data_IF_273343658287
#
_entry.id   IF_273343658287
#
_cell.length_a   1.000
_cell.length_b   1.000
_cell.length_c   1.000
_cell.angle_alpha   90.00
_cell.angle_beta   90.00
_cell.angle_gamma   90.00
#
_symmetry.space_group_name_H-M   'P 1'
#
loop_
_entity.id
_entity.type
_entity.pdbx_description
1 polymer ?
#
# COMPACT_ATOMS: atom_id res chain seq x y z
N UNK A 1 -10.92 -13.48 -17.43
CA UNK A 1 -11.64 -12.66 -16.18
C UNK A 1 -12.05 -11.17 -16.42
N UNK A 2 -13.56 -10.99 -17.09
CA UNK A 2 -14.30 -9.64 -17.32
C UNK A 2 -14.14 -8.92 -16.21
N UNK A 3 -14.33 -7.53 -16.60
CA UNK A 3 -14.22 -6.86 -15.28
C UNK A 3 -16.07 -6.56 -14.84
N UNK A 4 -16.55 -7.61 -15.77
CA UNK A 4 -17.86 -7.59 -15.13
C UNK A 4 -18.52 -8.69 -13.85
N UNK A 5 -17.17 -9.34 -13.66
CA UNK A 5 -16.97 -10.54 -12.53
C UNK A 5 -16.77 -10.05 -10.83
N UNK A 6 -16.58 -8.78 -10.38
CA UNK A 6 -16.57 -8.15 -9.32
C UNK A 6 -17.31 -7.98 -8.78
N UNK A 7 -17.04 -8.38 -7.04
CA UNK A 7 -17.83 -8.39 -6.38
C UNK A 7 -18.17 -6.89 -5.28
N UNK A 8 -18.51 -6.44 -4.95
CA UNK A 8 -18.96 -5.13 -4.25
C UNK A 8 -18.57 -5.89 -2.84
N UNK A 9 -17.38 -6.62 -2.74
CA UNK A 9 -17.12 -7.27 -1.39
C UNK A 9 -16.97 -6.54 0.09
N UNK A 10 -16.91 -5.79 0.88
CA UNK A 10 -17.03 -5.32 1.75
C UNK A 10 -18.00 -4.09 2.13
N UNK A 11 -18.68 -4.02 3.57
CA UNK A 11 -19.43 -3.82 3.89
C UNK A 11 -19.07 -1.81 4.53
N UNK A 12 -17.59 -1.72 3.73
CA UNK A 12 -17.02 -0.36 4.14
C UNK A 12 -17.14 0.54 2.91
N UNK A 13 -17.55 -0.08 1.28
CA UNK A 13 -17.75 0.20 0.44
C UNK A 13 -18.64 1.53 0.50
N UNK A 14 -19.65 1.97 0.86
CA UNK A 14 -20.39 2.94 1.37
C UNK A 14 -19.56 3.99 2.41
N UNK A 15 -18.50 3.76 3.30
CA UNK A 15 -17.71 4.73 3.52
C UNK A 15 -16.62 5.01 2.48
N UNK A 16 -15.88 4.39 1.65
CA UNK A 16 -15.19 4.71 1.50
C UNK A 16 -15.92 5.56 -0.20
N UNK A 17 -17.06 5.14 -0.41
CA UNK A 17 -18.07 6.20 -1.66
C UNK A 17 -18.54 7.38 -0.82
N UNK A 18 -18.57 7.61 0.69
CA UNK A 18 -19.00 8.51 1.20
C UNK A 18 -17.63 9.52 1.19
N UNK A 19 -16.40 8.95 1.57
CA UNK A 19 -15.35 10.05 1.35
C UNK A 19 -14.85 10.20 -0.14
N UNK A 20 -14.97 9.40 -1.10
CA UNK A 20 -15.37 9.95 -2.41
C UNK A 20 -16.17 11.10 -2.51
N UNK A 21 -17.22 10.77 -2.67
CA UNK A 21 -18.05 11.89 -2.91
C UNK A 21 -18.50 13.01 -2.08
N UNK A 22 -18.22 12.65 -0.74
CA UNK A 22 -17.98 14.36 -0.01
C UNK A 22 -16.50 14.54 0.76
N UNK A 23 -15.74 14.18 0.82
CA UNK A 23 -14.20 14.53 1.53
C UNK A 23 -13.03 15.03 0.44
N UNK A 24 -13.17 14.22 -0.90
CA UNK A 24 -11.98 14.10 -1.96
C UNK A 24 -12.59 14.81 -3.13
N UNK A 25 -14.29 14.70 -3.23
CA UNK A 25 -14.76 15.00 -4.79
C UNK A 25 -14.13 16.14 -5.18
N UNK A 26 -13.91 17.38 -4.93
CA UNK A 26 -12.83 18.21 -5.30
C UNK A 26 -11.65 18.10 -5.58
N UNK A 27 -11.07 17.73 -5.04
CA UNK A 27 -9.49 16.98 -5.72
C UNK A 27 -9.57 15.98 -6.58
N UNK A 28 -10.60 15.19 -6.09
CA UNK A 28 -9.96 13.99 -7.87
C UNK A 28 -10.65 14.79 -8.76
N UNK A 29 -11.55 15.41 -8.36
CA UNK A 29 -11.85 16.05 -10.52
C UNK A 29 -10.37 16.89 -11.29
N UNK A 30 -9.68 17.19 -10.09
CA UNK A 30 -8.21 17.15 -10.65
C UNK A 30 -7.93 16.14 -11.79
N UNK A 31 -8.48 14.68 -11.24
CA UNK A 31 -7.39 13.71 -12.29
C UNK A 31 -8.27 13.67 -13.21
N UNK A 32 -9.37 14.61 -14.21
CA UNK A 32 -9.76 14.71 -15.64
C UNK A 32 -8.35 15.03 -16.29
N UNK A 33 -7.46 15.97 -16.05
CA UNK A 33 -6.37 16.69 -16.13
C UNK A 33 -4.86 15.77 -16.10
N UNK A 34 -5.09 14.94 -15.31
CA UNK A 34 -3.59 13.76 -15.06
C UNK A 34 -3.61 13.27 -15.83
N UNK A 35 -2.62 12.31 -16.53
CA UNK A 35 -1.94 11.53 -17.41
C UNK A 35 -1.77 10.36 -16.52
N UNK A 36 -3.06 9.10 -16.73
CA UNK A 36 -3.11 8.55 -16.42
C UNK A 36 -2.08 7.22 -16.14
N UNK A 37 -1.49 6.88 -17.19
CA UNK A 37 -0.14 5.99 -17.40
C UNK A 37 0.62 6.01 -16.36
N UNK A 38 1.05 7.73 -15.81
CA UNK A 38 2.19 8.25 -15.13
C UNK A 38 1.89 8.33 -14.17
N UNK A 39 0.30 8.35 -13.54
CA UNK A 39 -0.24 8.20 -12.28
C UNK A 39 0.00 6.59 -12.39
N UNK A 40 -0.31 5.77 -12.73
CA UNK A 40 -0.34 4.35 -12.16
C UNK A 40 1.20 3.79 -12.36
N UNK A 41 2.02 4.73 -13.06
CA UNK A 41 3.46 3.84 -12.50
C UNK A 41 3.74 4.51 -11.32
N UNK A 42 3.48 5.74 -10.89
CA UNK A 42 4.01 6.03 -9.68
C UNK A 42 3.12 5.82 -8.67
N UNK A 43 1.84 4.75 -9.02
CA UNK A 43 1.00 4.50 -8.07
C UNK A 43 1.67 2.54 -8.05
N UNK A 44 2.65 2.00 -8.25
CA UNK A 44 3.01 1.02 -8.72
C UNK A 44 1.81 -0.06 -9.72
N UNK A 45 1.11 0.41 -10.12
CA UNK A 45 0.11 0.12 -11.12
C UNK A 45 -0.49 0.22 -12.08
N UNK A 46 -1.08 -0.48 -12.96
CA UNK A 46 -1.50 -0.20 -14.56
C UNK A 46 -2.74 0.35 -14.88
N UNK A 47 -2.57 0.59 -16.11
CA UNK A 47 -3.98 1.14 -16.70
C UNK A 47 -4.16 -0.07 -17.82
N UNK A 48 -5.51 -0.37 -17.08
CA UNK A 48 -6.06 -1.43 -18.34
C UNK A 48 -6.81 -1.02 -19.47
N UNK A 49 -6.24 -1.77 -20.37
CA UNK A 49 -7.24 -1.50 -21.73
C UNK A 49 -8.91 -1.62 -21.65
N UNK A 50 -9.12 -2.69 -21.16
CA UNK A 50 -10.04 -2.91 -20.98
C UNK A 50 -11.16 -1.63 -20.17
N UNK A 51 -12.10 -1.55 -20.18
CA UNK A 51 -13.08 -0.59 -19.87
C UNK A 51 -14.58 -1.18 -19.46
N UNK A 52 -15.16 -1.22 -18.04
CA UNK A 52 -16.55 -1.87 -18.37
C UNK A 52 -17.71 -1.35 -18.82
N UNK A 53 -17.32 0.01 -18.83
CA UNK A 53 -18.66 1.31 -19.46
C UNK A 53 -18.20 2.27 -20.73
N UNK A 54 -18.22 3.11 -21.79
CA UNK A 54 -18.09 4.23 -21.71
C UNK A 54 -17.58 5.21 -21.48
N UNK A 55 -18.32 5.72 -20.54
CA UNK A 55 -18.07 6.42 -19.00
C UNK A 55 -16.51 6.69 -18.75
N UNK A 56 -16.36 5.21 -18.76
CA UNK A 56 -14.96 5.51 -17.85
C UNK A 56 -14.06 5.62 -18.46
N UNK A 57 -13.04 6.76 -17.67
CA UNK A 57 -11.77 7.52 -18.61
C UNK A 57 -10.70 6.42 -18.43
N UNK A 58 -10.85 6.26 -17.75
CA UNK A 58 -9.36 4.51 -17.23
C UNK A 58 -9.74 3.96 -16.00
N UNK A 59 -8.96 2.78 -16.53
CA UNK A 59 -8.95 1.95 -14.86
C UNK A 59 -7.78 1.31 -14.25
N UNK A 60 -7.29 2.26 -13.51
CA UNK A 60 -6.59 1.72 -12.92
C UNK A 60 -6.14 0.20 -11.76
N UNK A 61 -5.35 -0.44 -12.11
CA UNK A 61 -5.28 -1.60 -11.15
C UNK A 61 -3.98 -1.48 -10.53
N UNK A 62 -3.98 -1.20 -9.16
CA UNK A 62 -2.49 -1.46 -8.64
C UNK A 62 -2.68 -2.96 -7.10
N UNK A 63 -1.53 -3.89 -7.04
CA UNK A 63 -1.05 -5.12 -6.66
C UNK A 63 0.02 -4.74 -5.64
N UNK A 64 -0.42 -4.60 -4.66
CA UNK A 64 1.00 -4.21 -3.55
C UNK A 64 1.05 -5.41 -3.13
N UNK A 65 0.47 -6.54 -2.88
CA UNK A 65 1.48 -8.04 -2.86
C UNK A 65 0.09 -8.87 -2.93
N UNK A 66 0.49 -10.16 -3.53
CA UNK A 66 -0.06 -11.27 -3.76
C UNK A 66 -0.93 -11.37 -2.53
N UNK A 67 -2.54 -11.72 -2.60
CA UNK A 67 -3.65 -12.07 -3.37
C UNK A 67 -3.98 -10.25 -3.37
N UNK A 68 -3.66 -9.81 -2.90
CA UNK A 68 -4.50 -7.78 -3.12
C UNK A 68 -4.26 -7.33 -4.14
N UNK A 69 -5.25 -7.00 -4.99
CA UNK A 69 -5.52 -6.65 -5.96
C UNK A 69 -6.79 -5.20 -6.18
N UNK A 70 -6.57 -4.19 -6.33
CA UNK A 70 -7.35 -3.15 -6.13
C UNK A 70 -7.97 -2.37 -7.89
N UNK A 71 -8.52 -1.90 -7.88
CA UNK A 71 -9.00 -1.36 -9.44
C UNK A 71 -9.61 -0.03 -9.12
N UNK A 72 -8.94 0.79 -10.12
CA UNK A 72 -9.57 2.01 -9.17
C UNK A 72 -10.40 2.57 -10.86
N UNK A 73 -11.55 2.41 -11.05
CA UNK A 73 -12.03 3.14 -12.34
C UNK A 73 -12.79 4.46 -12.25
N UNK A 74 -12.41 5.52 -12.93
CA UNK A 74 -12.28 6.83 -12.88
C UNK A 74 -13.51 6.91 -14.14
N UNK A 75 -14.63 7.91 -14.06
CA UNK A 75 -15.62 8.12 -14.85
C UNK A 75 -15.17 9.71 -14.58
N UNK A 76 -15.45 9.99 -15.78
CA UNK A 76 -15.88 11.45 -16.30
C UNK A 76 -16.71 11.93 -17.01
N UNK A 77 -17.91 12.31 -17.07
CA UNK A 77 -18.95 12.81 -17.89
C UNK A 77 -19.01 14.61 -17.04
N UNK A 78 -19.41 15.13 -18.74
CA UNK A 78 -20.00 16.33 -19.04
C UNK A 78 -20.93 17.19 -17.78
N UNK A 79 -22.32 16.30 -17.95
CA UNK A 79 -23.03 16.82 -17.45
C UNK A 79 -23.79 16.09 -15.82
N UNK A 80 -22.93 14.68 -15.46
CA UNK A 80 -22.88 14.59 -14.26
C UNK A 80 -21.48 14.32 -13.68
N UNK A 81 -20.38 14.79 -14.04
CA UNK A 81 -19.15 15.14 -13.41
C UNK A 81 -18.40 14.44 -13.51
N UNK A 82 -17.58 13.85 -12.49
CA UNK A 82 -16.74 12.68 -12.17
C UNK A 82 -17.09 12.17 -10.93
N UNK A 83 -16.74 10.16 -11.08
CA UNK A 83 -17.24 9.20 -9.79
C UNK A 83 -15.71 8.69 -9.71
N UNK A 84 -15.66 8.33 -8.46
CA UNK A 84 -14.58 7.17 -8.82
C UNK A 84 -14.62 6.19 -7.67
N UNK A 85 -14.51 4.84 -8.85
CA UNK A 85 -15.07 3.39 -7.71
C UNK A 85 -14.09 2.67 -7.52
N UNK A 86 -14.07 1.65 -6.48
CA UNK A 86 -13.14 0.83 -6.16
C UNK A 86 -13.73 -0.32 -6.47
N UNK A 87 -12.90 -1.26 -6.68
CA UNK A 87 -13.50 -2.95 -7.06
C UNK A 87 -12.23 -3.72 -6.37
N UNK A 88 -12.30 -4.95 -6.12
CA UNK A 88 -11.31 -5.90 -5.60
C UNK A 88 -11.47 -7.22 -6.68
N UNK A 89 -10.27 -7.58 -6.65
CA UNK A 89 -10.28 -8.97 -7.52
C UNK A 89 -11.04 -9.78 -6.32
N UNK A 90 -11.64 -11.00 -6.42
CA UNK A 90 -12.12 -12.06 -6.20
C UNK A 90 -11.27 -13.19 -4.98
N UNK A 91 -10.03 -13.14 -4.99
CA UNK A 91 -8.94 -13.46 -4.57
C UNK A 91 -8.35 -12.94 -3.61
N UNK A 92 -8.97 -11.43 -3.33
CA UNK A 92 -8.40 -10.25 -2.34
C UNK A 92 -9.50 -10.64 -1.50
N UNK A 93 -10.22 -11.25 -1.37
CA UNK A 93 -10.81 -11.77 -0.07
C UNK A 93 -10.48 -12.48 1.75
N UNK A 94 -9.46 -12.95 0.64
CA UNK A 94 -8.27 -13.58 1.29
C UNK A 94 -7.67 -12.63 2.65
N UNK A 95 -7.06 -11.19 1.96
CA UNK A 95 -6.83 -10.47 2.87
C UNK A 95 -7.98 -9.79 3.87
N UNK A 96 -7.46 -9.93 5.23
CA UNK A 96 -8.43 -9.12 6.37
C UNK A 96 -9.12 -7.91 6.11
N UNK A 97 -10.15 -7.85 5.75
CA UNK A 97 -10.91 -6.70 5.74
C UNK A 97 -10.92 -5.45 5.82
N UNK A 98 -9.89 -5.62 7.40
CA UNK A 98 -9.63 -3.91 7.67
C UNK A 98 -7.95 -3.70 6.80
N UNK A 99 -7.32 -4.81 6.72
CA UNK A 99 -5.98 -4.28 5.98
C UNK A 99 -6.51 -3.57 4.57
N UNK A 100 -7.43 -4.43 4.06
CA UNK A 100 -7.73 -3.54 2.48
C UNK A 100 -8.18 -2.92 2.32
N UNK A 101 -8.88 -2.31 3.75
CA UNK A 101 -9.98 -1.27 3.37
C UNK A 101 -8.68 0.11 3.58
N UNK A 102 -7.46 -0.29 4.78
CA UNK A 102 -7.06 0.51 4.79
C UNK A 102 -6.07 0.81 3.84
N UNK A 103 -5.48 -0.21 2.97
CA UNK A 103 -5.06 0.01 1.80
C UNK A 103 -5.74 1.46 0.35
N UNK A 104 -6.85 0.39 0.66
CA UNK A 104 -7.74 1.63 -0.72
C UNK A 104 -8.55 2.79 -0.27
N UNK A 105 -8.08 3.06 1.41
CA UNK A 105 -8.07 5.16 2.02
C UNK A 105 -6.71 5.28 1.60
N UNK A 106 -5.48 4.71 1.90
CA UNK A 106 -4.32 5.24 1.40
C UNK A 106 -4.21 5.44 0.07
N UNK A 107 -4.94 4.24 -0.76
CA UNK A 107 -4.75 4.52 -2.74
C UNK A 107 -5.47 5.71 -2.95
N UNK A 108 -6.39 6.13 -2.30
CA UNK A 108 -7.80 6.91 -2.65
C UNK A 108 -6.88 8.53 -2.03
N UNK A 109 -6.48 8.73 -0.74
CA UNK A 109 -5.88 9.77 -0.56
C UNK A 109 -4.41 10.21 -1.18
N UNK A 110 -4.18 9.35 -1.93
CA UNK A 110 -2.94 9.47 -2.60
C UNK A 110 -3.31 10.36 -4.27
N UNK A 111 -4.83 9.56 -4.53
CA UNK A 111 -5.35 9.69 -6.09
C UNK A 111 -5.77 11.57 -5.45
N UNK A 112 -6.18 11.67 -4.73
CA UNK A 112 -7.22 12.75 -4.26
C UNK A 112 -5.65 14.10 -4.12
N UNK A 113 -4.45 13.60 -3.82
CA UNK A 113 -2.99 14.40 -3.38
C UNK A 113 -3.08 14.81 -4.81
N UNK A 114 -2.47 13.71 -6.02
CA UNK A 114 -2.41 13.95 -7.23
C UNK A 114 -3.53 14.30 -7.95
N UNK A 115 -4.46 14.63 -7.84
CA UNK A 115 -5.73 15.52 -8.87
C UNK A 115 -5.67 16.74 -7.92
N UNK A 116 -5.29 16.97 -6.70
CA UNK A 116 -5.31 18.40 -5.85
C UNK A 116 -3.94 19.31 -6.55
N UNK A 117 -2.78 18.47 -7.21
CA UNK A 117 -1.31 18.73 -7.55
C UNK A 117 -1.06 18.80 -6.32
N UNK A 118 -1.07 18.22 -5.26
CA UNK A 118 0.26 18.22 -4.08
C UNK A 118 1.23 17.41 -4.16
N UNK A 119 0.97 16.91 -4.74
CA UNK A 119 2.12 15.62 -5.30
C UNK A 119 2.69 16.32 -6.68
N UNK A 120 3.93 15.88 -7.37
CA UNK A 120 4.24 16.20 -8.56
C UNK A 120 4.51 15.16 -9.54
N UNK A 121 3.36 15.38 -10.41
CA UNK A 121 3.19 13.92 -11.95
C UNK A 121 4.82 14.08 -12.18
N UNK A 122 5.43 13.61 -11.90
CA UNK A 122 6.70 13.33 -12.44
C UNK A 122 7.55 12.06 -12.63
N UNK A 123 7.52 11.67 -14.04
CA UNK A 123 8.48 10.16 -13.70
C UNK A 123 9.27 10.03 -13.13
N UNK A 124 9.61 8.95 -11.98
CA UNK A 124 10.24 8.96 -10.80
C UNK A 124 10.28 7.63 -10.29
N UNK A 125 11.70 7.61 -9.90
CA UNK A 125 11.83 5.91 -9.41
C UNK A 125 12.39 5.84 -7.94
N UNK A 126 12.38 5.04 -7.02
CA UNK A 126 13.18 5.34 -5.77
C UNK A 126 14.36 5.69 -5.94
N UNK A 127 14.81 6.20 -4.92
CA UNK A 127 16.17 7.05 -4.72
C UNK A 127 17.18 6.19 -4.36
N UNK A 128 18.87 6.37 -4.60
CA UNK A 128 19.57 5.36 -4.16
C UNK A 128 19.64 5.38 -3.29
N UNK A 129 19.28 6.26 -2.16
CA UNK A 129 20.00 6.83 -0.16
C UNK A 129 18.66 6.00 0.65
N UNK A 130 18.84 5.10 1.42
CA UNK A 130 18.10 4.54 2.52
C UNK A 130 18.51 5.76 3.83
N UNK A 131 17.17 5.86 3.61
CA UNK A 131 16.83 7.04 5.03
C UNK A 131 16.13 6.29 5.98
N UNK A 132 16.56 6.34 6.84
CA UNK A 132 15.96 5.62 7.81
C UNK A 132 14.94 6.59 8.54
N UNK A 133 13.76 5.58 9.71
CA UNK A 133 12.42 6.75 9.59
C UNK A 133 12.56 8.16 10.53
N UNK A 134 13.26 7.51 11.90
CA UNK A 134 13.58 8.17 12.69
C UNK A 134 14.86 9.79 11.99
N UNK A 135 15.32 9.30 10.59
CA UNK A 135 16.19 10.47 10.77
C UNK A 135 15.37 11.79 9.95
N UNK A 136 13.82 11.18 9.68
CA UNK A 136 13.47 12.43 8.74
C UNK A 136 12.22 12.48 9.71
N UNK A 137 11.64 12.07 10.10
CA UNK A 137 10.70 11.72 10.95
C UNK A 137 10.14 11.89 12.54
N UNK A 138 11.42 12.25 13.18
CA UNK A 138 11.63 12.28 14.91
C UNK A 138 10.05 12.13 15.27
N UNK A 139 9.64 13.45 14.90
CA UNK A 139 8.32 13.64 16.05
C UNK A 139 7.40 12.86 15.71
N UNK A 140 7.28 12.02 14.47
CA UNK A 140 6.62 10.89 14.39
C UNK A 140 6.50 9.69 14.63
N UNK A 141 7.97 9.62 14.76
CA UNK A 141 8.83 8.31 15.03
C UNK A 141 7.91 7.40 16.36
N UNK A 142 8.22 8.40 17.33
CA UNK A 142 7.85 8.07 18.93
C UNK A 142 6.43 7.18 19.29
N UNK A 143 5.14 7.90 18.60
CA UNK A 143 3.52 7.20 18.34
C UNK A 143 3.51 6.02 17.01
N UNK A 144 4.03 5.93 16.78
CA UNK A 144 4.48 4.87 15.94
C UNK A 144 4.82 3.27 16.60
N UNK A 145 6.11 3.70 16.70
CA UNK A 145 6.88 2.72 17.08
C UNK A 145 6.21 1.86 18.24
N UNK A 146 4.73 2.73 19.21
CA UNK A 146 4.36 2.34 19.96
C UNK A 146 3.03 1.57 19.40
N UNK A 147 2.26 2.09 18.49
CA UNK A 147 0.81 1.68 17.98
C UNK A 147 1.05 0.70 17.23
N UNK A 148 2.38 1.06 15.81
CA UNK A 148 2.19 0.61 14.43
C UNK A 148 3.46 -1.08 15.05
N UNK A 149 4.10 -0.98 15.73
CA UNK A 149 5.41 -1.47 15.47
C UNK A 149 5.26 -2.38 17.09
N UNK A 150 4.56 -1.78 18.22
CA UNK A 150 5.08 -2.31 19.45
C UNK A 150 4.75 -4.25 19.97
N UNK A 151 3.56 -4.68 19.67
CA UNK A 151 3.89 -5.96 19.22
C UNK A 151 3.96 -6.89 18.39
N UNK A 152 4.28 -5.88 17.10
CA UNK A 152 4.60 -7.10 16.13
C UNK A 152 6.33 -7.13 16.08
N UNK A 153 6.69 -6.05 16.75
CA UNK A 153 8.51 -6.07 17.25
C UNK A 153 8.38 -7.10 17.77
N UNK A 154 7.95 -7.56 18.86
CA UNK A 154 8.40 -9.00 19.70
C UNK A 154 8.10 -10.21 18.58
N UNK A 155 7.23 -10.09 17.87
CA UNK A 155 6.61 -11.47 16.58
C UNK A 155 7.87 -11.63 15.71
N UNK A 156 8.47 -10.23 15.14
CA UNK A 156 9.47 -10.29 14.02
C UNK A 156 10.46 -10.68 14.73
N UNK A 157 11.00 -10.44 16.10
CA UNK A 157 12.28 -11.28 16.04
C UNK A 157 12.66 -12.39 16.80
N UNK A 158 11.13 -13.26 16.50
CA UNK A 158 11.32 -14.62 16.12
C UNK A 158 10.98 -15.17 15.11
N UNK A 159 10.97 -14.50 14.45
CA UNK A 159 10.86 -15.34 12.84
C UNK A 159 12.11 -15.19 12.21
N UNK A 160 12.20 -16.50 11.64
CA UNK A 160 14.02 -16.47 10.98
C UNK A 160 13.73 -15.82 9.66
N UNK A 161 15.61 -16.03 9.37
CA UNK A 161 15.72 -15.29 7.65
C UNK A 161 14.68 -16.59 7.09
N UNK A 162 14.63 -17.72 6.69
CA UNK A 162 14.41 -18.61 6.21
C UNK A 162 13.11 -19.06 5.73
N UNK A 163 11.99 -18.54 6.89
CA UNK A 163 10.74 -18.04 6.97
C UNK A 163 10.41 -16.79 6.40
N UNK A 164 11.02 -15.67 6.82
CA UNK A 164 10.83 -14.62 5.63
C UNK A 164 10.88 -14.73 4.72
N UNK A 165 12.19 -15.42 4.07
CA UNK A 165 12.37 -15.59 2.83
C UNK A 165 11.27 -16.07 1.84
N UNK A 166 10.97 -17.52 2.16
CA UNK A 166 9.26 -18.15 2.00
C UNK A 166 8.25 -17.33 1.79
N UNK A 167 8.38 -16.38 2.48
CA UNK A 167 6.68 -15.80 3.27
C UNK A 167 6.86 -14.25 1.76
N UNK A 168 8.26 -14.07 1.68
CA UNK A 168 8.10 -12.37 0.60
C UNK A 168 7.82 -13.16 -0.58
N UNK A 169 8.32 -14.45 -0.75
CA UNK A 169 7.94 -15.31 -2.29
C UNK A 169 6.89 -15.32 -2.54
N UNK A 170 5.78 -15.60 -1.49
CA UNK A 170 4.60 -15.96 -1.59
C UNK A 170 4.07 -14.43 -1.11
N UNK A 171 4.51 -13.41 -0.88
CA UNK A 171 3.98 -12.14 -1.26
C UNK A 171 4.08 -11.71 -2.68
N UNK A 172 4.35 -12.37 -3.20
CA UNK A 172 5.26 -12.08 -4.83
C UNK A 172 5.65 -10.73 -4.81
N UNK A 173 5.91 -9.89 -4.02
CA UNK A 173 6.69 -8.49 -3.79
C UNK A 173 7.71 -8.47 -2.66
N UNK A 174 8.77 -7.89 -3.37
CA UNK A 174 10.08 -7.76 -2.39
C UNK A 174 10.88 -8.20 -2.47
N UNK A 175 11.89 -7.96 -1.87
CA UNK A 175 12.98 -8.92 -1.62
C UNK A 175 13.64 -8.91 -0.44
N UNK A 176 13.65 -10.39 0.06
CA UNK A 176 14.24 -10.76 1.22
C UNK A 176 16.29 -11.02 1.23
N UNK A 177 16.66 -10.66 2.39
CA UNK A 177 18.18 -11.30 2.19
C UNK A 177 18.45 -11.20 3.76
N UNK A 178 18.97 -12.54 4.29
CA UNK A 178 19.67 -12.51 5.52
C UNK A 178 20.76 -11.57 6.06
N UNK A 179 20.98 -10.99 7.12
CA UNK A 179 21.84 -10.04 7.55
C UNK A 179 22.53 -10.89 8.68
N UNK A 180 23.22 -10.29 9.34
CA UNK A 180 23.96 -10.73 10.86
C UNK A 180 22.91 -10.36 11.78
N UNK A 181 23.07 -11.63 12.20
CA UNK A 181 21.99 -12.03 13.42
C UNK A 181 20.62 -11.55 13.02
N UNK A 182 20.02 -11.58 11.99
CA UNK A 182 18.61 -11.12 11.75
C UNK A 182 18.36 -11.30 9.75
N UNK A 183 17.61 -10.78 9.45
CA UNK A 183 16.96 -10.10 8.05
C UNK A 183 16.60 -8.80 7.69
N UNK A 184 16.48 -9.04 6.82
CA UNK A 184 16.16 -7.37 5.77
C UNK A 184 15.41 -7.93 4.93
N UNK A 185 14.30 -6.95 4.16
CA UNK A 185 13.26 -7.07 3.13
C UNK A 185 13.01 -5.47 2.89
N UNK A 186 13.28 -5.66 1.41
CA UNK A 186 12.92 -4.19 0.65
C UNK A 186 11.73 -4.94 -0.19
N UNK A 187 10.77 -3.71 -0.10
CA UNK A 187 9.64 -3.64 -1.04
C UNK A 187 9.46 -2.28 -1.34
N UNK A 188 9.05 -2.43 -2.96
CA UNK A 188 8.68 -1.49 -3.68
C UNK A 188 7.23 -1.19 -3.83
N UNK A 189 6.98 -0.05 -2.79
CA UNK A 189 5.58 -0.07 -2.03
C UNK A 189 4.89 0.57 -2.93
N UNK A 190 5.03 1.56 -3.53
CA UNK A 190 4.75 2.04 -4.93
C UNK A 190 6.16 2.65 -6.00
N UNK A 191 5.76 2.91 -7.19
CA UNK A 191 6.72 3.10 -8.34
C UNK A 191 8.01 3.91 -7.93
N UNK A 192 7.61 4.89 -7.63
CA UNK A 192 8.88 5.94 -6.52
C UNK A 192 8.81 5.95 -5.39
N UNK A 193 8.75 4.59 -4.45
CA UNK A 193 8.65 4.52 -3.26
C UNK A 193 9.02 3.34 -3.29
N UNK A 194 10.50 2.85 -2.21
CA UNK A 194 10.59 1.47 -1.11
C UNK A 194 10.83 1.59 -0.12
N UNK A 195 10.39 0.47 0.54
CA UNK A 195 10.46 0.60 2.21
C UNK A 195 11.29 -0.60 2.19
N UNK A 196 12.62 -0.39 3.34
CA UNK A 196 13.20 -1.51 3.91
C UNK A 196 12.81 -1.71 5.60
N UNK A 197 12.94 -2.77 5.58
CA UNK A 197 12.47 -2.88 7.08
C UNK A 197 13.98 -4.38 7.54
N UNK A 198 14.17 -3.64 8.60
CA UNK A 198 15.53 -4.79 8.86
C UNK A 198 15.26 -5.12 10.74
N UNK A 199 15.52 -6.36 10.82
CA UNK A 199 15.22 -7.05 11.93
C UNK A 199 16.50 -7.88 12.25
N UNK A 200 17.50 -6.92 13.43
CA UNK A 200 18.36 -8.09 13.57
C UNK A 200 18.48 -7.91 15.18
N UNK A 201 19.43 -8.64 15.94
CA UNK A 201 20.27 -8.13 16.79
C UNK A 201 19.83 -6.64 17.70
N UNK A 202 20.27 -5.45 16.82
CA UNK A 202 20.19 -3.80 17.08
C UNK A 202 18.56 -3.50 17.70
N UNK A 203 17.58 -4.22 16.71
CA UNK A 203 16.49 -4.29 16.56
C UNK A 203 15.67 -4.71 15.54
N UNK A 204 14.34 -3.23 15.43
CA UNK A 204 13.59 -3.00 14.20
C UNK A 204 13.93 -1.64 13.51
N UNK A 205 13.87 -1.59 12.26
CA UNK A 205 14.86 -0.69 11.69
C UNK A 205 13.84 -0.21 10.52
N UNK A 206 13.07 0.84 9.97
CA UNK A 206 12.37 1.09 8.74
C UNK A 206 13.56 2.20 8.16
N UNK A 207 13.50 2.10 7.25
CA UNK A 207 13.89 3.05 6.26
C UNK A 207 13.50 2.77 4.97
N UNK A 208 12.86 4.25 4.27
CA UNK A 208 12.68 4.63 3.24
C UNK A 208 13.47 5.31 1.87
N UNK A 209 13.24 5.23 0.78
CA UNK A 209 14.50 5.72 -0.07
C UNK A 209 14.36 6.89 0.02
N UNK A 210 15.73 7.82 -0.21
CA UNK A 210 15.54 9.52 -0.44
C UNK A 210 14.51 9.99 -1.31
N UNK A 211 13.69 9.90 -2.23
CA UNK A 211 12.89 10.06 -2.84
C UNK A 211 11.06 10.52 -2.04
N UNK A 212 11.33 8.74 -1.97
CA UNK A 212 10.23 8.83 -1.09
C UNK A 212 9.68 9.33 -0.02
N UNK A 213 11.19 9.17 1.18
CA UNK A 213 11.22 10.19 2.24
C UNK A 213 10.87 11.41 2.10
N UNK A 214 11.38 12.35 0.67
CA UNK A 214 10.72 13.45 1.23
C UNK A 214 9.54 14.01 0.00
N UNK A 215 9.80 12.84 -0.19
CA UNK A 215 8.29 13.34 -1.33
C UNK A 215 6.68 12.86 -0.20
N UNK A 216 6.36 11.75 0.38
CA UNK A 216 5.64 11.50 1.43
C UNK A 216 5.62 11.69 2.13
N UNK A 217 4.54 12.55 2.76
CA UNK A 217 4.10 12.32 4.40
C UNK A 217 4.69 11.40 5.39
N UNK A 218 4.92 11.72 6.24
CA UNK A 218 5.45 10.43 7.41
C UNK A 218 4.05 9.81 7.57
N UNK A 219 2.88 10.38 7.92
CA UNK A 219 1.44 9.76 8.20
C UNK A 219 1.30 8.10 7.14
N UNK A 220 1.69 8.94 6.33
CA UNK A 220 1.24 8.18 4.86
C UNK A 220 2.36 6.67 4.91
N UNK A 221 3.84 7.21 5.04
CA UNK A 221 4.65 6.14 4.90
C UNK A 221 4.53 5.22 6.26
N UNK A 222 3.60 5.26 6.92
CA UNK A 222 3.91 4.32 8.17
C UNK A 222 2.38 4.05 7.89
N UNK A 223 1.33 3.93 7.51
CA UNK A 223 0.22 3.50 7.39
C UNK A 223 0.60 2.17 5.99
N UNK A 224 1.59 2.48 5.00
CA UNK A 224 1.97 1.42 4.35
C UNK A 224 3.04 0.35 5.15
N UNK A 225 3.96 0.70 6.14
CA UNK A 225 4.78 -0.08 6.71
C UNK A 225 3.71 -0.87 7.55
N UNK A 226 2.69 -0.48 8.29
CA UNK A 226 2.00 -1.19 9.40
C UNK A 226 1.29 -2.60 8.06
N UNK A 227 0.44 -1.94 6.61
CA UNK A 227 -0.41 -3.00 6.40
C UNK A 227 1.09 -4.03 5.28
N UNK A 228 2.51 -3.52 4.93
CA UNK A 228 3.02 -4.54 4.55
C UNK A 228 3.81 -5.56 5.38
N UNK A 229 4.24 -5.40 7.19
CA UNK A 229 3.89 -5.67 8.23
C UNK A 229 2.89 -6.44 8.36
N UNK A 230 2.04 -6.76 8.89
CA UNK A 230 0.51 -7.19 8.66
C UNK A 230 0.54 -8.32 7.21
N UNK A 231 0.92 -8.12 6.61
CA UNK A 231 0.83 -9.02 5.11
C UNK A 231 2.12 -10.07 5.80
N UNK A 232 3.02 -9.79 5.57
CA UNK A 232 4.68 -10.28 6.27
C UNK A 232 4.34 -11.27 7.19
N UNK A 233 3.95 -10.65 8.23
CA UNK A 233 3.48 -11.79 9.83
C UNK A 233 2.43 -12.35 9.39
N UNK A 234 1.63 -12.47 8.49
CA UNK A 234 0.59 -13.58 8.14
C UNK A 234 0.73 -14.38 7.42
N UNK A 235 1.87 -14.01 6.42
CA UNK A 235 2.78 -14.97 5.14
C UNK A 235 3.53 -16.21 6.36
N UNK A 236 4.42 -15.21 7.29
CA UNK A 236 5.29 -15.68 7.80
C UNK A 236 3.98 -16.86 9.17
N UNK A 237 3.27 -16.93 9.40
CA UNK A 237 2.70 -17.81 10.22
C UNK A 237 2.08 -18.81 9.14
N UNK A 238 2.34 -18.56 7.65
CA UNK A 238 1.67 -20.04 7.18
C UNK A 238 2.48 -20.98 6.92
N UNK A 239 4.02 -20.24 6.14
CA UNK A 239 4.99 -20.80 6.72
C UNK A 239 5.48 -21.59 8.18
N UNK A 240 5.36 -21.09 8.77
CA UNK A 240 5.82 -21.23 10.22
C UNK A 240 4.03 -21.22 11.33
N UNK A 241 3.45 -22.45 11.20
CA UNK A 241 2.37 -22.17 12.25
C UNK A 241 2.74 -22.07 13.96
N UNK A 242 3.85 -22.25 14.17
CA UNK A 242 4.17 -22.46 15.74
C UNK A 242 4.12 -20.63 15.80
N UNK A 243 4.25 -20.08 15.03
CA UNK A 243 4.47 -18.22 15.72
C UNK A 243 3.09 -17.66 16.24
N UNK A 244 2.80 -16.84 17.01
CA UNK A 244 2.15 -16.66 17.69
C UNK A 244 1.19 -15.80 17.02
N UNK A 245 -0.52 -15.73 17.65
CA UNK A 245 -1.45 -14.84 16.68
C UNK A 245 -1.06 -13.15 17.19
N UNK A 246 -0.99 -12.67 15.56
CA UNK A 246 -0.99 -10.95 15.96
C UNK A 246 -2.27 -10.44 16.98
N UNK A 247 -3.83 -11.47 17.05
CA UNK A 247 -4.63 -11.10 17.73
C UNK A 247 -4.55 -11.63 19.55
N UNK A 248 -3.11 -12.07 19.87
CA UNK A 248 -2.90 -12.09 21.31
C UNK A 248 -2.09 -10.99 21.55
N UNK A 249 -1.81 -9.68 20.78
CA UNK A 249 -1.22 -8.51 20.81
C UNK A 249 -1.94 -7.10 20.41
N UNK A 250 -3.30 -7.61 19.93
CA UNK A 250 -4.03 -6.01 19.94
C UNK A 250 -5.21 -6.36 20.52
#
# INVERSE_FOLDING_TARGET
MTLQSFEAGWGWDAQLRQYIRRKYQGDLAGLVRVNPRLLARLLGGEILAARPYATVRWVLRVAPFRPLEIYWLFDFDEEFGHDLRVLYAPKSLAVPTEDAYVFAWDYLALLARYGRGTFPLTDASPGPQWLPFSAFAPAAAGPIKDLALGPRQELLRLISPEVVEVAVRRLDRGTSRPVKDGWEVDWPVLGDLAMRLRCDAQGLEIAFDSHGARKYGPEFLLSFTWLYLNALIRECRQVEPSLPRLSRYL
#
